data_IF_109991366725
#
_entry.id   IF_109991366725
#
_cell.length_a   1.000
_cell.length_b   1.000
_cell.length_c   1.000
_cell.angle_alpha   90.00
_cell.angle_beta   90.00
_cell.angle_gamma   90.00
#
_symmetry.space_group_name_H-M   'P 1'
#
loop_
_entity.id
_entity.type
_entity.pdbx_description
1 polymer ?
#
# COMPACT_ATOMS: atom_id res chain seq x y z
N UNK A 1 18.94 2.90 7.56
CA UNK A 1 18.23 1.69 6.68
C UNK A 1 17.25 0.78 6.62
N UNK A 2 16.91 0.78 8.29
CA UNK A 2 15.81 -0.08 8.36
C UNK A 2 14.19 1.05 7.55
N UNK A 3 14.06 2.06 7.79
CA UNK A 3 12.98 2.44 7.29
C UNK A 3 12.42 2.29 6.59
N UNK A 4 14.01 2.59 5.25
CA UNK A 4 13.91 2.61 3.89
C UNK A 4 13.60 1.17 3.56
N UNK A 5 14.32 0.43 4.03
CA UNK A 5 13.76 -1.13 3.36
C UNK A 5 12.34 -1.55 3.63
N UNK A 6 11.78 -0.78 4.71
CA UNK A 6 10.13 -1.30 5.04
C UNK A 6 9.51 -0.51 3.81
N UNK A 7 9.76 1.10 3.75
CA UNK A 7 9.12 1.77 2.85
C UNK A 7 9.21 1.55 1.40
N UNK A 8 10.42 0.70 0.75
CA UNK A 8 10.29 0.45 -0.35
C UNK A 8 9.49 -0.77 -0.21
N UNK A 9 9.48 -1.55 0.46
CA UNK A 9 8.85 -2.87 0.40
C UNK A 9 7.13 -2.88 0.21
N UNK A 10 6.69 -1.68 0.70
CA UNK A 10 5.57 -1.25 0.65
C UNK A 10 5.52 -0.67 -0.81
N UNK A 11 6.37 0.81 -1.35
CA UNK A 11 5.98 1.31 -2.30
C UNK A 11 6.28 0.38 -3.24
N UNK A 12 7.43 -0.75 -3.57
CA UNK A 12 7.16 -1.09 -4.52
C UNK A 12 5.88 -1.86 -5.35
N UNK A 13 5.39 -2.19 -3.92
CA UNK A 13 3.94 -3.10 -4.50
C UNK A 13 2.85 -2.13 -4.52
N UNK A 14 2.67 -0.67 -4.37
CA UNK A 14 2.28 -0.01 -4.72
C UNK A 14 2.48 0.21 -6.44
N UNK A 15 3.83 0.49 -6.30
CA UNK A 15 3.86 0.95 -7.92
C UNK A 15 3.40 0.22 -8.83
N UNK A 16 4.12 -1.75 -8.47
CA UNK A 16 3.62 -2.67 -9.35
C UNK A 16 1.76 -2.67 -9.41
N UNK A 17 1.25 -2.64 -8.73
CA UNK A 17 -0.09 -2.39 -8.99
C UNK A 17 -0.87 -1.16 -9.72
N UNK A 18 0.25 0.05 -9.50
CA UNK A 18 -0.64 1.21 -9.94
C UNK A 18 -0.07 1.01 -11.45
N UNK A 19 0.95 0.44 -12.01
CA UNK A 19 1.35 0.11 -13.22
C UNK A 19 0.35 -0.83 -14.13
N UNK A 20 0.10 -1.86 -13.29
CA UNK A 20 -0.93 -2.99 -13.73
C UNK A 20 -1.87 -2.27 -14.46
N UNK A 21 -2.73 -1.96 -13.01
CA UNK A 21 -4.10 -0.86 -13.19
C UNK A 21 -3.80 0.05 -14.50
N UNK A 22 -3.23 0.81 -14.51
CA UNK A 22 -3.06 1.70 -15.54
C UNK A 22 -2.81 0.97 -16.97
N UNK A 23 -2.25 -0.16 -17.19
CA UNK A 23 -1.59 -0.27 -18.13
C UNK A 23 -3.04 -1.56 -18.72
N UNK A 24 -4.01 -2.03 -17.97
CA UNK A 24 -5.17 -2.44 -17.74
C UNK A 24 -6.43 -1.48 -18.58
N UNK A 25 -6.12 -0.56 -18.31
CA UNK A 25 -7.05 0.50 -18.66
C UNK A 25 -6.58 1.26 -20.07
N UNK A 26 -5.66 1.39 -20.89
CA UNK A 26 -4.90 1.12 -22.09
C UNK A 26 -5.44 0.81 -22.63
N UNK A 27 -6.35 1.30 -23.91
CA UNK A 27 -6.64 0.75 -25.56
C UNK A 27 -5.66 0.69 -26.50
N UNK A 28 -4.50 0.87 -26.10
CA UNK A 28 -3.44 0.97 -27.19
C UNK A 28 -1.90 -0.21 -26.75
N UNK A 29 -2.08 -1.45 -28.04
CA UNK A 29 -0.96 -1.99 -27.19
C UNK A 29 0.50 -2.14 -27.02
N UNK A 30 1.12 -0.79 -27.52
CA UNK A 30 2.66 -0.79 -26.61
C UNK A 30 2.17 0.13 -25.71
N UNK A 31 0.96 1.08 -25.31
CA UNK A 31 1.27 1.65 -23.75
C UNK A 31 1.17 0.14 -22.72
N UNK A 32 0.19 -0.98 -22.61
CA UNK A 32 -0.33 -1.64 -22.03
C UNK A 32 0.85 -3.08 -21.90
N UNK A 33 1.91 -3.04 -22.98
CA UNK A 33 2.93 -3.62 -23.07
C UNK A 33 3.50 -2.90 -22.13
N UNK A 34 4.07 -1.79 -22.21
CA UNK A 34 5.53 -0.88 -20.89
C UNK A 34 4.87 -1.04 -19.85
N UNK A 35 3.56 -1.30 -19.53
CA UNK A 35 2.99 -0.98 -18.41
C UNK A 35 3.20 -2.37 -17.85
N UNK A 36 2.87 -2.88 -18.44
CA UNK A 36 3.25 -4.74 -17.83
C UNK A 36 4.66 -4.81 -17.68
N UNK A 37 5.27 -4.43 -18.44
CA UNK A 37 6.89 -4.47 -18.27
C UNK A 37 7.11 -3.89 -17.16
N UNK A 38 6.70 -2.53 -16.75
CA UNK A 38 7.27 -1.83 -15.42
C UNK A 38 6.53 -2.79 -14.11
N UNK A 39 5.51 -2.98 -14.42
CA UNK A 39 4.56 -3.75 -13.35
C UNK A 39 5.54 -5.61 -12.75
N UNK A 40 6.03 -5.58 -13.93
CA UNK A 40 6.68 -7.24 -13.52
C UNK A 40 7.99 -6.84 -12.85
N UNK A 41 8.70 -5.29 -13.13
CA UNK A 41 10.06 -4.77 -12.75
C UNK A 41 9.71 -4.97 -10.80
N UNK A 42 8.88 -3.69 -10.96
CA UNK A 42 8.09 -3.54 -9.38
C UNK A 42 7.80 -4.68 -8.64
N UNK A 43 7.47 -5.59 -9.56
CA UNK A 43 6.94 -7.40 -8.39
C UNK A 43 8.30 -7.48 -8.62
N UNK A 44 9.81 -7.81 -8.92
CA UNK A 44 10.96 -8.41 -8.30
C UNK A 44 11.52 -7.47 -7.65
N UNK A 45 11.09 -6.20 -7.56
CA UNK A 45 11.75 -5.47 -6.62
C UNK A 45 10.87 -5.54 -5.53
N UNK A 46 9.54 -5.74 -5.27
CA UNK A 46 8.85 -6.15 -4.00
C UNK A 46 9.36 -7.38 -3.50
N UNK A 47 9.62 -8.11 -4.14
CA UNK A 47 9.81 -9.68 -3.56
C UNK A 47 11.11 -9.49 -2.84
N UNK A 48 12.15 -8.63 -3.30
CA UNK A 48 13.18 -8.76 -2.99
C UNK A 48 13.18 -8.54 -1.79
N UNK A 49 12.81 -6.90 -1.62
CA UNK A 49 13.06 -5.91 -0.18
C UNK A 49 11.91 -6.15 0.92
N UNK A 50 10.55 -7.36 0.28
CA UNK A 50 9.98 -7.87 1.27
C UNK A 50 10.52 -9.18 1.91
N UNK A 51 11.56 -9.99 1.21
CA UNK A 51 12.26 -10.89 1.78
C UNK A 51 12.78 -10.58 2.80
N UNK A 52 13.82 -9.25 2.70
CA UNK A 52 14.95 -8.33 3.05
C UNK A 52 13.79 -7.83 4.67
N UNK A 53 13.14 -7.41 4.35
CA UNK A 53 12.28 -7.30 5.79
C UNK A 53 11.42 -8.58 6.42
N UNK A 54 11.37 -9.44 5.81
CA UNK A 54 10.91 -10.91 6.55
C UNK A 54 12.47 -11.34 7.52
N UNK A 55 13.88 -11.11 6.54
CA UNK A 55 14.83 -11.23 7.75
C UNK A 55 15.46 -10.51 8.30
N UNK A 56 14.44 -9.26 8.21
CA UNK A 56 14.92 -8.53 9.26
C UNK A 56 14.04 -8.60 10.75
N UNK A 57 13.02 -9.18 10.45
CA UNK A 57 12.07 -9.70 11.64
C UNK A 57 12.68 -11.00 12.40
N UNK A 58 13.49 -11.63 11.63
CA UNK A 58 13.79 -12.60 12.35
C UNK A 58 14.93 -12.76 12.72
N UNK A 59 15.73 -11.18 12.16
CA UNK A 59 16.91 -11.67 12.63
C UNK A 59 17.22 -9.49 14.53
N UNK A 60 15.71 -9.14 14.30
CA UNK A 60 15.52 -7.94 14.96
C UNK A 60 14.40 -7.55 15.05
N UNK A 61 13.28 -7.86 15.71
CA UNK A 61 12.00 -8.33 15.91
C UNK A 61 11.33 -6.80 15.87
N UNK A 62 12.36 -6.85 17.23
CA UNK A 62 11.33 -4.92 17.77
C UNK A 62 11.91 -3.64 16.73
N UNK A 63 13.26 -3.58 16.62
CA UNK A 63 13.40 -3.03 15.11
C UNK A 63 12.48 -2.94 14.01
N UNK A 64 12.02 -4.18 13.54
CA UNK A 64 11.07 -4.41 12.50
C UNK A 64 10.10 -3.49 12.55
N UNK A 65 9.16 -3.70 13.75
CA UNK A 65 8.06 -3.39 14.26
C UNK A 65 8.13 -1.90 14.58
N UNK A 66 9.02 -1.06 15.03
CA UNK A 66 8.82 -0.22 15.12
C UNK A 66 8.82 0.89 13.76
N UNK A 67 9.94 0.39 13.01
CA UNK A 67 10.14 0.72 11.82
C UNK A 67 8.76 0.91 10.66
N UNK A 68 8.36 -0.46 10.73
CA UNK A 68 7.40 -0.78 10.11
C UNK A 68 5.87 -0.12 10.43
N UNK A 69 5.73 0.40 11.80
CA UNK A 69 5.03 0.94 12.52
C UNK A 69 4.60 2.58 11.63
N UNK A 70 6.12 2.86 11.81
CA UNK A 70 6.87 4.21 11.34
C UNK A 70 6.36 4.66 9.81
N UNK A 71 6.59 3.78 9.13
CA UNK A 71 6.34 3.26 7.68
C UNK A 71 4.48 3.18 7.41
N UNK A 72 4.15 2.44 7.55
CA UNK A 72 2.53 2.10 7.57
C UNK A 72 1.73 3.75 7.90
N UNK A 73 2.29 4.28 8.97
CA UNK A 73 1.39 5.12 9.76
C UNK A 73 1.57 6.56 8.60
N UNK A 74 3.00 6.86 8.47
CA UNK A 74 3.19 7.68 7.25
C UNK A 74 3.81 7.71 6.41
N UNK A 75 3.01 6.62 5.41
CA UNK A 75 3.42 6.26 4.08
C UNK A 75 2.84 7.42 3.12
N UNK A 76 3.00 7.76 2.20
CA UNK A 76 3.17 8.61 1.18
C UNK A 76 3.83 8.08 -0.38
N UNK A 77 2.64 8.36 -1.12
CA UNK A 77 3.74 7.79 -2.31
C UNK A 77 4.39 8.78 -2.80
N UNK A 78 5.63 8.81 -4.08
CA UNK A 78 6.78 9.71 -4.09
C UNK A 78 6.02 10.49 -5.07
N UNK A 79 6.78 11.83 -4.03
CA UNK A 79 5.55 13.11 -5.46
C UNK A 79 5.06 14.05 -4.70
N UNK A 80 5.11 13.76 -3.20
CA UNK A 80 4.51 15.04 -2.48
C UNK A 80 5.35 15.94 -2.16
N UNK A 81 5.23 16.85 -2.93
CA UNK A 81 6.54 17.95 -3.91
C UNK A 81 6.59 18.65 -5.16
N UNK A 82 5.59 17.72 -6.03
CA UNK A 82 5.73 18.11 -7.08
C UNK A 82 4.46 18.91 -7.89
N UNK A 83 4.15 20.00 -8.31
CA UNK A 83 3.36 21.14 -8.31
C UNK A 83 1.99 20.18 -9.37
N UNK A 84 0.83 20.65 -8.89
CA UNK A 84 -0.05 19.71 -8.92
C UNK A 84 -0.29 18.39 -8.50
N UNK A 85 0.50 17.62 -8.23
CA UNK A 85 0.80 16.06 -7.73
C UNK A 85 -1.01 16.13 -7.01
N UNK A 86 -1.33 16.55 -5.85
CA UNK A 86 -2.67 16.54 -5.32
C UNK A 86 -3.74 16.04 -6.24
N UNK A 87 -3.69 16.72 -7.45
CA UNK A 87 -5.26 16.73 -7.87
C UNK A 87 -4.73 15.16 -9.06
N UNK A 88 -3.49 15.46 -9.29
CA UNK A 88 -2.99 13.95 -9.83
C UNK A 88 -3.31 12.81 -9.30
N UNK A 89 -3.39 12.73 -8.27
CA UNK A 89 -3.41 11.65 -7.19
C UNK A 89 -4.99 11.32 -6.74
N UNK A 90 -5.74 12.47 -7.03
CA UNK A 90 -7.31 12.67 -7.07
C UNK A 90 -8.04 12.26 -8.16
N UNK A 91 -7.25 12.16 -8.95
CA UNK A 91 -7.60 11.75 -10.90
C UNK A 91 -7.17 10.39 -10.99
N UNK A 92 -6.45 9.47 -10.44
CA UNK A 92 -5.68 8.32 -10.56
C UNK A 92 -6.74 7.38 -9.52
N UNK A 93 -7.06 8.41 -8.45
CA UNK A 93 -7.55 7.44 -7.66
C UNK A 93 -9.69 7.64 -8.17
N UNK A 94 -10.12 8.31 -8.76
CA UNK A 94 -11.17 8.28 -9.37
C UNK A 94 -11.40 7.45 -10.19
N UNK A 95 -10.27 7.30 -11.14
CA UNK A 95 -10.76 5.71 -11.72
C UNK A 95 -10.27 4.48 -11.27
N UNK A 96 -10.04 4.82 -10.26
CA UNK A 96 -9.99 3.50 -9.54
C UNK A 96 -7.94 2.63 -9.82
N UNK A 97 -7.14 3.68 -10.48
CA UNK A 97 -5.86 3.00 -10.49
C UNK A 97 -4.96 2.58 -9.12
N UNK A 98 -5.15 3.90 -8.53
CA UNK A 98 -4.56 3.40 -6.97
C UNK A 98 -5.37 4.43 -6.05
N UNK A 99 -6.06 3.82 -5.25
CA UNK A 99 -6.60 4.65 -3.82
C UNK A 99 -6.57 4.24 -2.54
N UNK A 100 -6.65 4.67 -1.65
CA UNK A 100 -6.66 4.65 0.25
C UNK A 100 -7.49 3.01 0.24
N UNK A 101 -8.41 2.54 -0.51
CA UNK A 101 -8.87 1.56 -0.42
C UNK A 101 -8.51 0.39 -0.73
N UNK A 102 -7.33 0.85 -1.81
CA UNK A 102 -6.35 -0.21 -2.84
C UNK A 102 -5.43 -0.67 -1.65
N UNK A 103 -4.51 0.65 -1.44
CA UNK A 103 -3.73 0.70 -0.48
C UNK A 103 -3.98 -0.38 0.49
N UNK A 104 -4.66 0.41 1.64
CA UNK A 104 -5.06 -0.69 2.61
C UNK A 104 -5.08 -1.91 2.24
N UNK A 105 -6.01 -2.53 1.69
CA UNK A 105 -7.16 -4.12 1.50
C UNK A 105 -5.25 -4.72 0.75
N UNK A 106 -4.69 -4.17 -0.68
CA UNK A 106 -3.90 -5.03 -1.11
C UNK A 106 -2.37 -4.94 -0.80
N UNK A 107 -2.41 -4.02 -0.31
CA UNK A 107 -0.62 -3.45 -0.02
C UNK A 107 -0.45 -3.41 1.81
N UNK A 108 -1.24 -3.22 2.30
CA UNK A 108 -0.96 -3.36 4.28
C UNK A 108 -1.40 -4.04 5.17
N UNK A 109 -3.08 -4.67 4.12
CA UNK A 109 -3.27 -5.81 4.93
C UNK A 109 -2.71 -6.88 4.80
N UNK A 110 -1.98 -7.49 3.43
CA UNK A 110 -1.15 -8.86 3.17
C UNK A 110 -0.30 -8.44 3.74
N UNK A 111 0.76 -7.44 3.66
CA UNK A 111 2.01 -7.50 4.20
C UNK A 111 2.06 -7.74 5.27
N UNK A 112 1.20 -6.86 6.29
CA UNK A 112 1.42 -7.01 7.59
C UNK A 112 0.70 -8.27 8.08
N UNK A 113 -0.33 -8.92 7.77
CA UNK A 113 -0.73 -9.89 8.49
C UNK A 113 -0.40 -11.22 7.68
N UNK A 114 -0.23 -11.75 6.39
CA UNK A 114 0.17 -12.39 6.18
C UNK A 114 1.46 -13.09 5.49
N UNK A 115 1.93 -11.90 5.19
CA UNK A 115 3.58 -12.24 4.07
C UNK A 115 4.57 -12.34 5.95
N UNK A 116 4.70 -10.88 6.50
CA UNK A 116 5.08 -10.79 7.85
C UNK A 116 4.59 -11.24 8.94
N UNK A 117 3.21 -11.59 8.96
CA UNK A 117 2.43 -12.41 10.39
C UNK A 117 2.73 -11.50 11.51
N UNK A 118 2.64 -10.18 11.18
CA UNK A 118 2.92 -9.46 12.71
C UNK A 118 2.82 -9.73 13.97
N UNK A 119 1.02 -9.85 13.70
CA UNK A 119 0.84 -10.95 14.30
C UNK A 119 1.47 -11.77 14.99
N UNK A 120 2.05 -12.51 14.71
CA UNK A 120 2.23 -13.63 15.64
C UNK A 120 4.45 -13.31 15.88
N UNK A 121 4.19 -12.40 15.83
CA UNK A 121 5.60 -12.19 15.94
C UNK A 121 6.49 -12.08 17.90
N UNK A 122 6.92 -13.02 18.34
CA UNK A 122 7.05 -12.82 19.87
C UNK A 122 8.60 -12.43 20.37
N UNK A 123 8.74 -12.07 21.31
CA UNK A 123 10.17 -11.51 21.87
C UNK A 123 9.93 -10.02 21.57
N UNK A 124 9.34 -9.48 21.60
CA UNK A 124 9.06 -8.16 21.21
C UNK A 124 9.70 -7.63 22.50
N UNK A 125 10.21 -6.22 22.52
CA UNK A 125 10.71 -5.61 23.62
C UNK A 125 8.88 -4.53 23.99
N UNK A 126 9.07 -4.08 25.16
CA UNK A 126 7.63 -3.31 25.45
C UNK A 126 7.53 -2.32 24.30
N UNK A 127 8.38 -1.46 24.07
CA UNK A 127 8.30 -0.47 23.16
C UNK A 127 7.78 -1.08 21.66
N UNK A 128 8.29 -2.14 21.16
CA UNK A 128 7.83 -2.55 19.75
C UNK A 128 6.40 -3.11 20.21
N UNK A 129 6.13 -3.81 21.53
CA UNK A 129 4.80 -4.18 21.64
C UNK A 129 3.97 -2.72 21.33
N UNK A 130 4.04 -2.16 21.85
CA UNK A 130 2.94 -0.35 22.13
C UNK A 130 3.39 -0.08 20.99
N UNK A 131 4.36 -0.30 19.55
CA UNK A 131 4.33 0.12 18.14
C UNK A 131 3.35 -0.66 17.54
N UNK A 132 3.43 -2.09 17.66
CA UNK A 132 2.50 -3.51 16.99
C UNK A 132 1.00 -2.76 17.22
N UNK A 133 0.83 -2.75 18.54
CA UNK A 133 -0.46 -2.30 18.73
C UNK A 133 -0.68 -0.78 18.08
N UNK A 134 -0.52 0.13 18.20
CA UNK A 134 -0.53 1.34 16.94
C UNK A 134 -0.81 1.41 15.78
N UNK A 135 -0.11 0.10 15.43
CA UNK A 135 0.21 -0.11 14.17
C UNK A 135 -0.94 -0.82 13.78
N UNK A 136 -1.29 -1.26 14.28
CA UNK A 136 -2.73 -2.51 14.18
C UNK A 136 -4.41 -1.48 14.66
N UNK A 137 -4.10 -0.74 15.44
CA UNK A 137 -5.14 0.11 15.66
C UNK A 137 -5.07 1.34 14.33
N UNK A 138 -3.78 1.62 13.73
CA UNK A 138 -3.78 2.84 12.55
C UNK A 138 -4.80 1.77 11.45
N UNK A 139 -4.11 0.64 11.24
CA UNK A 139 -4.90 -0.36 9.80
C UNK A 139 -6.14 -0.39 10.12
N UNK A 140 -6.66 -0.59 11.55
CA UNK A 140 -8.19 -1.11 11.81
C UNK A 140 -9.45 0.24 11.27
N UNK A 141 -8.87 1.43 11.61
CA UNK A 141 -9.49 2.86 11.57
C UNK A 141 -9.33 3.22 10.01
N UNK A 142 -7.61 3.18 9.47
CA UNK A 142 -7.94 3.40 7.77
C UNK A 142 -8.93 2.43 7.01
N UNK A 143 -9.16 1.36 7.77
CA UNK A 143 -9.78 -0.01 7.25
C UNK A 143 -11.47 0.31 6.86
N UNK A 144 -11.55 1.22 8.42
CA UNK A 144 -13.18 1.65 8.81
C UNK A 144 -13.53 2.95 7.45
N UNK A 145 -12.68 3.76 7.30
CA UNK A 145 -12.11 5.07 6.46
C UNK A 145 -12.70 4.69 4.86
N UNK A 146 -12.01 3.95 4.36
CA UNK A 146 -11.82 3.32 3.24
C UNK A 146 -13.19 2.51 2.89
N UNK A 147 -13.86 1.55 3.84
CA UNK A 147 -14.85 0.94 3.13
C UNK A 147 -16.07 2.41 3.09
N UNK A 148 -16.33 3.22 4.40
CA UNK A 148 -17.06 4.15 3.87
C UNK A 148 -17.24 4.90 2.56
N UNK A 149 -15.68 4.89 2.26
CA UNK A 149 -15.72 5.55 0.74
C UNK A 149 -15.82 5.33 -0.15
N UNK A 150 -15.71 3.61 -0.27
CA UNK A 150 -16.10 3.07 -1.14
C UNK A 150 -17.85 3.25 -0.88
N UNK A 151 -18.63 2.77 -0.06
CA UNK A 151 -20.08 2.49 0.19
C UNK A 151 -20.53 4.09 -0.62
N UNK A 152 -20.09 4.83 0.05
CA UNK A 152 -20.32 6.42 -0.56
C UNK A 152 -20.44 6.77 -2.00
N UNK A 153 -18.96 6.26 -2.98
CA UNK A 153 -18.65 6.62 -3.99
C UNK A 153 -19.86 5.49 -5.31
N UNK A 154 -20.26 4.18 -4.48
CA UNK A 154 -21.30 3.05 -5.16
C UNK A 154 -22.24 3.46 -5.12
N UNK A 155 -23.10 4.14 -3.74
CA UNK A 155 -24.03 4.81 -3.58
C UNK A 155 -24.55 6.34 -4.17
N UNK A 156 -23.30 6.85 -4.83
CA UNK A 156 -23.35 7.93 -6.11
C UNK A 156 -23.54 7.53 -7.18
N UNK A 157 -22.82 6.92 -7.78
CA UNK A 157 -22.96 5.84 -8.67
C UNK A 157 -24.34 5.46 -9.21
N UNK A 158 -24.63 4.82 -8.37
CA UNK A 158 -26.26 3.96 -8.30
C UNK A 158 -27.10 5.20 -8.89
N UNK A 159 -26.86 6.47 -7.90
CA UNK A 159 -27.86 7.51 -8.10
C UNK A 159 -27.87 8.21 -9.34
N UNK A 160 -26.34 8.34 -9.82
CA UNK A 160 -26.24 9.18 -11.02
C UNK A 160 -26.78 8.34 -12.21
N UNK A 161 -27.01 6.44 -12.40
CA UNK A 161 -27.53 5.77 -12.74
C UNK A 161 -28.69 5.71 -13.19
N UNK A 162 -29.62 6.23 -11.65
CA UNK A 162 -31.09 6.19 -11.45
C UNK A 162 -31.82 7.43 -12.23
N UNK A 163 -30.52 8.27 -12.40
CA UNK A 163 -31.07 9.79 -12.89
C UNK A 163 -31.26 9.76 -14.51
N UNK A 164 -30.73 8.65 -15.06
CA UNK A 164 -30.40 8.57 -16.91
C UNK A 164 -31.33 7.68 -17.38
#
# INVERSE_FOLDING_TARGET
>A
PVDGMCYVAMQELATRISHRNTGTMLNDPAGYNVMMKLSTDENRHHLFYRDLVSKLIELNPSAAIEALKRQVMSFSMPGTGIPGFVDHARAIAKVGIYDFSIHHEKIIMPLVFRQWAIDKVEGLSSAAEEARDAMFKYIERVGKVARRQVERREAAEASAIAIL
#
